data_IF_934083511006
#
_entry.id   IF_934083511006
#
_cell.length_a   1.000
_cell.length_b   1.000
_cell.length_c   1.000
_cell.angle_alpha   90.00
_cell.angle_beta   90.00
_cell.angle_gamma   90.00
#
_symmetry.space_group_name_H-M   'P 1'
#
loop_
_entity.id
_entity.type
_entity.pdbx_description
1 polymer ?
#
# COMPACT_ATOMS: atom_id res chain seq x y z
N UNK A 1 -14.45 23.82 -14.41
CA UNK A 1 -12.80 24.71 -14.73
C UNK A 1 -11.85 24.06 -14.17
N UNK A 2 -12.00 24.10 -12.80
CA UNK A 2 -10.89 23.45 -11.94
C UNK A 2 -10.42 21.92 -12.14
N UNK A 3 -11.14 21.04 -12.19
CA UNK A 3 -10.47 19.86 -12.87
C UNK A 3 -9.59 20.37 -13.78
N UNK A 4 -10.22 20.37 -14.72
CA UNK A 4 -9.62 20.70 -16.32
C UNK A 4 -8.08 21.02 -16.42
N UNK A 5 -7.83 22.08 -15.35
CA UNK A 5 -6.85 23.00 -15.29
C UNK A 5 -5.75 22.23 -13.83
N UNK A 6 -6.22 21.62 -13.19
CA UNK A 6 -5.54 20.55 -12.50
C UNK A 6 -4.96 19.41 -13.22
N UNK A 7 -5.71 18.82 -14.00
CA UNK A 7 -5.53 17.76 -14.30
C UNK A 7 -4.25 17.99 -16.09
N UNK A 8 -4.61 19.09 -16.41
CA UNK A 8 -3.44 19.34 -16.89
C UNK A 8 -1.89 19.86 -16.42
N UNK A 9 -2.23 20.70 -15.30
CA UNK A 9 -0.84 20.69 -14.51
C UNK A 9 -0.45 19.40 -13.93
N UNK A 10 -1.19 18.22 -13.70
CA UNK A 10 -0.45 16.72 -13.07
C UNK A 10 0.19 16.37 -14.88
N UNK A 11 -0.58 16.43 -16.06
CA UNK A 11 0.11 16.08 -17.06
C UNK A 11 1.36 16.53 -17.43
N UNK A 12 1.69 18.12 -17.45
CA UNK A 12 2.52 18.82 -17.32
C UNK A 12 3.42 18.62 -16.16
N UNK A 13 3.64 17.96 -15.38
CA UNK A 13 4.96 17.76 -14.11
C UNK A 13 4.84 16.55 -14.86
N UNK A 14 4.17 15.38 -14.54
CA UNK A 14 4.76 13.55 -15.53
C UNK A 14 5.50 14.63 -16.73
N UNK A 15 4.94 15.21 -17.82
CA UNK A 15 5.62 15.28 -19.03
C UNK A 15 7.11 15.75 -18.69
N UNK A 16 7.58 16.50 -17.51
CA UNK A 16 8.71 16.93 -16.67
C UNK A 16 9.54 16.03 -15.79
N UNK A 17 8.63 15.14 -15.09
CA UNK A 17 9.69 14.33 -14.24
C UNK A 17 9.04 13.03 -14.10
N UNK A 18 8.66 12.47 -15.16
CA UNK A 18 8.40 11.08 -15.45
C UNK A 18 6.63 10.58 -14.54
N UNK A 19 6.34 10.06 -14.80
CA UNK A 19 4.90 9.45 -14.09
C UNK A 19 5.36 8.56 -12.78
N UNK A 20 6.34 7.57 -12.96
CA UNK A 20 7.36 7.13 -11.31
C UNK A 20 7.72 8.28 -10.50
N UNK A 21 8.26 9.31 -11.01
CA UNK A 21 8.19 10.75 -9.94
C UNK A 21 7.05 10.96 -9.05
N UNK A 22 5.83 11.23 -10.10
CA UNK A 22 4.73 11.40 -9.78
C UNK A 22 4.03 10.84 -8.95
N UNK A 23 3.70 9.10 -9.09
CA UNK A 23 2.94 8.36 -8.18
C UNK A 23 3.96 8.82 -6.82
N UNK A 24 5.44 8.70 -6.54
CA UNK A 24 5.75 8.60 -5.47
C UNK A 24 5.66 10.16 -5.01
N UNK A 25 5.74 11.35 -5.58
CA UNK A 25 5.03 12.04 -4.96
C UNK A 25 3.99 12.19 -4.10
N UNK A 26 2.79 11.34 -4.96
CA UNK A 26 1.18 11.27 -4.54
C UNK A 26 1.33 10.58 -3.27
N UNK A 27 2.21 9.39 -3.49
CA UNK A 27 1.71 8.07 -2.92
C UNK A 27 2.65 8.14 -1.00
N UNK A 28 3.82 8.95 -1.03
CA UNK A 28 4.72 8.92 -0.24
C UNK A 28 3.79 9.23 1.37
N UNK A 29 2.81 9.78 1.24
CA UNK A 29 2.14 10.88 2.23
C UNK A 29 2.48 12.51 2.61
N UNK A 30 1.84 12.76 3.05
CA UNK A 30 2.28 14.48 3.26
C UNK A 30 1.83 14.94 4.31
N UNK A 31 1.74 16.42 5.08
CA UNK A 31 1.70 16.86 6.61
C UNK A 31 0.67 18.40 5.87
N UNK A 32 0.94 19.27 4.72
CA UNK A 32 0.68 20.39 4.59
C UNK A 32 -0.98 20.57 3.90
N UNK A 33 -1.62 19.59 3.79
CA UNK A 33 -2.66 19.59 2.99
C UNK A 33 -3.71 18.57 3.46
N UNK A 34 -4.73 19.32 4.83
CA UNK A 34 -5.00 17.85 5.37
C UNK A 34 -7.06 17.63 5.33
N UNK A 35 -7.03 18.42 4.08
CA UNK A 35 -7.89 17.61 2.72
C UNK A 35 -6.94 16.90 1.39
N UNK A 36 -6.10 17.04 1.74
CA UNK A 36 -5.54 15.85 0.47
C UNK A 36 -5.22 14.67 0.33
N UNK A 37 -5.01 14.05 -0.33
CA UNK A 37 -4.85 12.42 -0.39
C UNK A 37 -3.39 12.15 0.57
N UNK A 38 -3.41 11.15 1.34
CA UNK A 38 -2.45 10.66 2.07
C UNK A 38 -1.83 11.47 3.55
N UNK A 39 -2.68 12.74 3.63
CA UNK A 39 -2.11 13.31 4.92
C UNK A 39 -2.01 12.59 6.11
N UNK A 40 -1.17 12.38 6.46
CA UNK A 40 -0.69 11.81 8.06
C UNK A 40 -1.05 11.89 9.26
N UNK A 41 -1.78 13.09 9.53
CA UNK A 41 -2.37 13.80 10.74
C UNK A 41 -1.54 14.15 11.30
N UNK A 42 -1.67 14.99 12.30
CA UNK A 42 -1.17 15.05 13.49
C UNK A 42 -0.60 14.73 14.87
N UNK A 43 -1.08 13.81 15.27
CA UNK A 43 -0.99 12.15 16.10
C UNK A 43 -1.29 10.91 15.39
N UNK A 44 -1.40 10.17 16.69
CA UNK A 44 -1.75 8.58 16.12
C UNK A 44 -2.90 8.57 16.49
N UNK A 45 -4.00 8.23 15.15
CA UNK A 45 -5.16 7.60 15.08
C UNK A 45 -5.67 6.56 16.01
N UNK A 46 -6.94 6.17 15.97
CA UNK A 46 -7.58 5.00 16.64
C UNK A 46 -7.14 4.10 16.09
N UNK A 47 -6.84 3.70 14.85
CA UNK A 47 -6.70 2.41 14.16
C UNK A 47 -4.95 1.94 14.50
N UNK A 48 -3.97 3.06 14.42
CA UNK A 48 -2.68 2.87 14.63
C UNK A 48 -2.45 2.43 16.04
N UNK A 49 -3.20 3.44 17.29
CA UNK A 49 -3.07 2.84 18.99
C UNK A 49 -3.41 1.28 18.69
N UNK A 50 -4.66 1.17 18.08
CA UNK A 50 -4.93 -0.20 17.73
C UNK A 50 -3.97 -1.32 17.65
N UNK A 51 -3.20 -1.11 16.51
CA UNK A 51 -2.37 -1.87 16.29
C UNK A 51 -1.49 -1.84 16.83
N UNK A 52 -0.88 -1.40 17.38
CA UNK A 52 0.28 -1.09 18.62
C UNK A 52 -0.12 -1.69 19.62
N UNK A 53 -1.02 -1.40 20.23
CA UNK A 53 -1.83 -2.46 21.33
C UNK A 53 -2.08 -4.28 21.39
N UNK A 54 -2.52 -4.50 19.80
CA UNK A 54 -2.44 -5.72 19.62
C UNK A 54 -1.01 -6.34 18.90
N UNK A 55 -0.04 -5.65 19.06
CA UNK A 55 1.32 -6.29 19.15
C UNK A 55 1.83 -6.59 20.34
N UNK A 56 1.24 -5.46 21.03
CA UNK A 56 1.70 -5.66 22.28
C UNK A 56 1.46 -6.62 23.72
N UNK A 57 0.34 -7.01 23.04
CA UNK A 57 -0.43 -8.29 24.01
C UNK A 57 -0.18 -9.07 23.40
N UNK A 58 -0.08 -9.62 21.83
CA UNK A 58 0.16 -11.06 21.27
C UNK A 58 1.28 -11.46 20.55
N UNK A 59 1.91 -10.36 20.40
CA UNK A 59 3.20 -10.25 20.07
C UNK A 59 4.59 -10.29 20.22
N UNK A 60 4.47 -8.75 21.62
CA UNK A 60 5.67 -9.24 21.99
C UNK A 60 6.33 -10.22 22.90
N UNK A 61 5.92 -11.14 23.14
CA UNK A 61 6.52 -12.05 23.68
C UNK A 61 7.26 -13.26 22.34
N UNK A 62 7.16 -12.69 21.20
CA UNK A 62 7.25 -13.92 19.97
C UNK A 62 9.02 -13.68 19.75
N UNK A 63 9.57 -14.86 19.26
CA UNK A 63 10.87 -14.58 19.01
C UNK A 63 10.96 -14.38 17.73
N UNK A 64 10.18 -14.69 16.82
CA UNK A 64 10.18 -14.60 15.29
C UNK A 64 8.67 -14.09 14.99
N UNK A 65 8.24 -13.12 14.24
CA UNK A 65 7.10 -12.12 13.48
C UNK A 65 7.40 -12.43 12.25
N UNK A 66 6.19 -13.06 11.05
CA UNK A 66 5.83 -12.45 9.97
C UNK A 66 4.91 -11.47 9.61
N UNK A 67 4.95 -10.54 9.18
CA UNK A 67 4.06 -9.71 9.01
C UNK A 67 4.30 -9.42 7.17
N UNK A 68 2.56 -10.04 6.60
CA UNK A 68 2.24 -10.14 5.47
C UNK A 68 1.03 -9.25 5.09
N UNK A 69 1.07 -7.38 4.82
CA UNK A 69 0.68 -6.56 4.57
C UNK A 69 0.09 -6.56 3.02
N UNK A 70 -1.37 -6.82 3.00
CA UNK A 70 -1.93 -7.36 1.33
C UNK A 70 -2.83 -6.16 0.86
N UNK A 71 -2.21 -5.37 -0.45
CA UNK A 71 -2.31 -4.24 -1.47
C UNK A 71 -3.01 -4.69 -2.54
N UNK A 72 -3.65 -3.76 -3.24
CA UNK A 72 -3.82 -4.17 -4.54
C UNK A 72 -3.79 -2.47 -4.74
N UNK A 73 -3.47 -2.49 -6.23
CA UNK A 73 -3.97 -1.01 -7.04
C UNK A 73 -2.78 -0.58 -7.57
N UNK A 74 -1.34 -1.07 -7.41
CA UNK A 74 0.30 -1.07 -8.30
C UNK A 74 0.39 -2.66 -9.35
N UNK A 75 1.23 -2.28 -9.76
CA UNK A 75 1.54 -3.31 -10.91
C UNK A 75 0.62 -3.92 -11.75
N UNK A 76 0.96 -5.09 -13.09
CA UNK A 76 0.07 -4.92 -13.67
C UNK A 76 -1.04 -6.44 -13.48
N UNK A 77 -1.89 -6.57 -14.29
CA UNK A 77 -3.29 -6.92 -13.33
C UNK A 77 -3.18 -8.41 -13.59
N UNK A 78 -3.28 -8.46 -12.10
CA UNK A 78 -3.61 -10.02 -11.43
C UNK A 78 -2.34 -10.65 -11.40
N UNK A 79 -1.30 -9.74 -11.67
CA UNK A 79 0.27 -10.01 -11.17
C UNK A 79 0.43 -9.40 -9.53
N UNK A 80 1.47 -9.98 -9.00
CA UNK A 80 1.89 -9.68 -7.89
C UNK A 80 3.24 -9.28 -7.75
N UNK A 81 4.02 -8.32 -7.23
CA UNK A 81 4.90 -8.25 -6.76
C UNK A 81 5.16 -7.88 -4.78
N UNK A 82 6.00 -8.73 -4.65
CA UNK A 82 6.54 -9.10 -3.14
C UNK A 82 7.64 -7.61 -2.87
N UNK A 83 6.88 -7.05 -1.77
CA UNK A 83 7.69 -5.89 -1.68
C UNK A 83 8.10 -5.65 -0.27
N UNK A 84 9.23 -5.36 -0.13
CA UNK A 84 10.53 -4.94 0.84
C UNK A 84 10.85 -3.41 1.37
N UNK A 85 10.11 -3.18 2.00
CA UNK A 85 10.42 -1.93 2.54
C UNK A 85 11.13 -1.60 3.79
N UNK A 86 12.52 -0.93 3.53
CA UNK A 86 13.98 -1.03 4.72
C UNK A 86 13.16 -0.08 6.05
N UNK A 87 12.07 1.35 5.89
CA UNK A 87 11.37 1.60 6.60
C UNK A 87 10.45 0.82 7.66
N UNK A 88 10.18 -0.24 7.24
CA UNK A 88 9.38 -1.64 7.84
C UNK A 88 10.23 -2.19 9.18
N UNK A 89 11.73 -2.33 8.26
CA UNK A 89 12.65 -4.15 9.17
C UNK A 89 13.87 -3.73 8.48
N UNK A 90 14.89 -3.80 9.12
CA UNK A 90 16.67 -2.94 8.94
C UNK A 90 17.04 -4.41 7.99
N UNK A 91 17.67 -2.98 6.74
CA UNK A 91 18.12 -3.47 5.22
C UNK A 91 18.43 -5.44 5.20
N UNK A 92 19.04 -5.94 6.44
CA UNK A 92 19.57 -6.96 6.68
C UNK A 92 18.91 -8.34 6.22
N UNK A 93 17.66 -7.74 6.94
CA UNK A 93 16.15 -8.63 6.51
C UNK A 93 15.88 -8.80 5.49
N UNK A 94 16.22 -8.32 4.66
CA UNK A 94 16.19 -8.23 3.21
C UNK A 94 16.67 -10.07 2.72
N UNK A 95 17.35 -10.45 2.91
CA UNK A 95 18.36 -11.32 2.63
C UNK A 95 17.41 -12.54 3.11
N UNK A 96 16.79 -12.45 4.30
CA UNK A 96 16.05 -13.54 5.05
C UNK A 96 14.73 -13.40 4.35
N UNK A 97 14.00 -12.30 3.70
CA UNK A 97 13.04 -12.23 2.60
C UNK A 97 13.16 -12.82 1.56
N UNK A 98 13.89 -12.75 0.73
CA UNK A 98 14.25 -13.12 -0.08
C UNK A 98 14.60 -14.94 -0.21
N UNK A 99 15.45 -15.36 0.46
CA UNK A 99 15.12 -16.81 1.40
C UNK A 99 13.62 -17.68 1.48
N UNK A 100 12.66 -16.30 1.83
CA UNK A 100 11.33 -17.24 1.96
C UNK A 100 10.83 -17.11 0.53
N UNK A 101 10.43 -15.83 0.33
CA UNK A 101 10.07 -15.65 -1.38
C UNK A 101 10.26 -15.65 -2.12
N UNK A 102 11.76 -15.96 -2.66
CA UNK A 102 12.36 -15.56 -3.78
C UNK A 102 13.02 -14.25 -4.12
N UNK A 103 12.56 -13.82 -5.30
CA UNK A 103 11.96 -12.40 -6.03
C UNK A 103 11.25 -11.44 -4.69
N UNK A 104 12.22 -10.72 -4.45
CA UNK A 104 11.88 -9.64 -3.23
C UNK A 104 11.83 -8.28 -3.60
N UNK A 105 11.10 -7.46 -4.47
CA UNK A 105 11.59 -6.41 -4.63
C UNK A 105 11.76 -5.41 -3.81
N UNK A 106 12.69 -4.20 -3.69
CA UNK A 106 13.01 -3.11 -2.30
C UNK A 106 12.92 -1.80 -3.20
N UNK A 107 12.04 -1.29 -2.00
CA UNK A 107 11.48 0.16 -2.51
C UNK A 107 12.67 1.64 -2.48
N UNK A 108 13.59 1.21 -2.23
CA UNK A 108 14.88 1.91 -1.73
C UNK A 108 15.80 1.06 -3.32
N UNK A 109 15.81 0.17 -3.78
CA UNK A 109 16.59 -0.52 -4.40
C UNK A 109 16.29 0.36 -6.61
N UNK A 110 14.91 0.64 -6.10
CA UNK A 110 14.24 1.39 -7.49
C UNK A 110 13.87 0.57 -8.34
N UNK A 111 13.61 -1.23 -7.52
CA UNK A 111 12.79 -2.13 -8.46
C UNK A 111 11.89 -2.68 -8.44
N UNK A 112 10.96 -1.49 -7.30
CA UNK A 112 9.65 -1.91 -6.96
C UNK A 112 9.11 -0.58 -7.82
N UNK A 113 7.59 -1.21 -8.01
CA UNK A 113 6.11 -0.82 -8.19
C UNK A 113 5.64 0.41 -7.19
N UNK A 114 5.81 0.09 -6.62
CA UNK A 114 5.45 0.74 -5.19
C UNK A 114 6.48 2.27 -4.61
N UNK A 115 6.61 3.00 -4.15
CA UNK A 115 7.85 4.08 -4.07
C UNK A 115 8.04 3.74 -1.88
N UNK A 116 9.25 4.00 -1.49
CA UNK A 116 9.29 4.60 -0.43
C UNK A 116 8.08 5.55 0.08
N UNK A 117 7.43 4.65 1.02
CA UNK A 117 6.26 5.24 1.27
C UNK A 117 6.89 5.28 3.15
N UNK A 118 5.78 6.27 3.99
CA UNK A 118 6.43 6.36 5.25
C UNK A 118 5.47 6.25 5.71
N UNK A 119 5.02 5.75 7.25
CA UNK A 119 4.04 5.38 8.28
C UNK A 119 3.47 3.98 8.33
N UNK A 120 4.28 2.92 7.51
CA UNK A 120 4.27 1.87 6.79
C UNK A 120 3.38 1.40 8.50
N UNK A 121 2.58 0.11 8.38
CA UNK A 121 2.34 -0.88 9.56
C UNK A 121 3.01 -1.23 10.35
N UNK A 122 3.97 -2.27 9.77
CA UNK A 122 4.73 -2.93 10.01
C UNK A 122 5.96 -2.39 10.83
N UNK A 123 5.99 -1.23 10.41
CA UNK A 123 7.17 -0.62 11.26
C UNK A 123 6.70 -0.31 12.87
N UNK A 124 5.32 -0.40 13.22
CA UNK A 124 5.01 -0.87 14.79
C UNK A 124 5.91 -1.70 15.71
N UNK A 125 6.20 -2.84 14.56
CA UNK A 125 6.95 -4.47 14.87
C UNK A 125 8.68 -3.83 16.14
N UNK A 126 8.78 -2.62 15.60
CA UNK A 126 10.08 -2.55 15.66
C UNK A 126 10.01 -1.63 17.20
N UNK A 127 8.93 -0.95 17.42
CA UNK A 127 8.81 -0.37 19.15
C UNK A 127 8.04 -1.52 19.85
N UNK A 128 6.72 -2.20 19.12
CA UNK A 128 6.45 -2.54 20.11
C UNK A 128 6.75 -4.38 20.43
N UNK A 129 8.02 -5.16 19.79
CA UNK A 129 8.12 -6.43 19.59
C UNK A 129 9.91 -6.27 19.73
N UNK A 130 10.49 -5.05 20.03
CA UNK A 130 12.01 -5.31 19.51
C UNK A 130 12.63 -6.25 19.81
N UNK A 131 12.40 -7.15 20.34
CA UNK A 131 13.45 -8.48 20.35
C UNK A 131 13.33 -9.26 19.66
N UNK A 132 11.84 -9.61 18.99
CA UNK A 132 11.21 -10.35 17.79
C UNK A 132 12.25 -10.26 16.39
N UNK A 133 12.58 -11.56 15.89
CA UNK A 133 13.07 -11.36 14.68
C UNK A 133 11.84 -11.05 13.33
N UNK A 134 11.88 -10.05 12.72
CA UNK A 134 10.66 -9.51 12.52
C UNK A 134 10.90 -9.66 10.75
N UNK A 135 10.01 -10.58 10.14
CA UNK A 135 10.17 -10.71 8.24
C UNK A 135 9.28 -10.08 8.39
N UNK A 136 8.94 -8.86 7.37
CA UNK A 136 7.88 -8.20 6.91
C UNK A 136 7.91 -7.99 5.23
N UNK A 137 6.74 -8.23 4.77
CA UNK A 137 7.04 -8.03 3.79
C UNK A 137 5.54 -7.35 2.57
N UNK A 138 4.80 -6.34 1.72
CA UNK A 138 3.98 -6.21 1.39
C UNK A 138 3.43 -6.96 -0.11
N UNK A 139 2.05 -7.43 -0.28
CA UNK A 139 2.28 -7.81 -1.12
C UNK A 139 0.94 -6.91 -2.28
N UNK A 140 1.86 -6.31 -3.16
CA UNK A 140 0.87 -5.67 -4.40
C UNK A 140 0.49 -6.03 -5.45
N UNK A 141 -0.70 -6.05 -5.38
CA UNK A 141 -1.53 -7.12 -6.73
C UNK A 141 -2.06 -5.45 -7.69
N UNK A 142 -1.98 -5.94 -9.01
CA UNK A 142 -2.38 -5.00 -9.80
C UNK A 142 -4.04 -5.52 -10.22
N UNK A 143 -4.84 -3.92 -10.49
CA UNK A 143 -5.88 -4.49 -11.32
C UNK A 143 -6.49 -3.17 -12.19
N UNK A 144 -5.58 -2.36 -12.03
CA UNK A 144 -6.01 -1.19 -13.13
C UNK A 144 -4.61 -0.73 -13.52
N UNK A 145 -4.33 0.88 -14.79
CA UNK A 145 -3.61 1.04 -15.00
C UNK A 145 -2.69 2.45 -13.45
N UNK A 146 -2.08 2.29 -13.13
CA UNK A 146 -2.13 3.50 -12.09
C UNK A 146 -2.12 5.04 -12.39
N UNK A 147 -3.01 5.09 -13.30
CA UNK A 147 -3.54 6.42 -13.46
C UNK A 147 -4.59 6.61 -13.20
N UNK A 148 -5.49 5.41 -13.60
CA UNK A 148 -6.57 4.64 -12.85
C UNK A 148 -7.18 4.85 -11.84
N UNK A 149 -5.87 4.05 -10.58
CA UNK A 149 -6.08 4.61 -9.49
C UNK A 149 -5.66 5.70 -9.00
N UNK A 150 -4.62 6.28 -9.42
CA UNK A 150 -4.35 7.56 -8.78
C UNK A 150 -5.70 8.65 -9.13
N UNK A 151 -6.20 8.15 -9.98
CA UNK A 151 -7.53 9.04 -11.02
C UNK A 151 -9.27 8.88 -9.84
N UNK A 152 -8.82 7.14 -9.67
CA UNK A 152 -9.70 6.89 -8.46
C UNK A 152 -9.83 7.69 -7.03
N UNK A 153 -8.57 7.53 -6.68
CA UNK A 153 -8.48 8.30 -5.87
C UNK A 153 -8.46 9.75 -5.20
N UNK A 154 -8.00 10.19 -6.27
CA UNK A 154 -8.57 11.84 -5.97
C UNK A 154 -9.58 12.02 -6.62
N UNK A 155 -10.53 11.16 -7.52
CA UNK A 155 -11.97 11.39 -7.22
C UNK A 155 -13.33 11.29 -5.71
N UNK A 156 -12.38 10.09 -5.16
CA UNK A 156 -13.09 9.70 -3.78
C UNK A 156 -12.72 10.67 -2.94
N UNK A 157 -11.63 11.36 -2.82
CA UNK A 157 -11.20 12.20 -1.85
C UNK A 157 -11.96 13.31 -1.86
N UNK A 158 -12.21 14.20 -3.31
CA UNK A 158 -13.17 15.28 -3.90
C UNK A 158 -14.42 14.98 -2.99
N UNK A 159 -14.90 13.52 -3.39
CA UNK A 159 -15.87 13.38 -2.51
C UNK A 159 -16.56 13.62 -1.63
N UNK A 160 -15.39 13.11 -0.66
CA UNK A 160 -15.17 12.97 1.11
C UNK A 160 -15.17 14.83 1.09
N UNK A 161 -14.09 15.54 0.69
CA UNK A 161 -14.35 16.67 1.08
C UNK A 161 -15.00 17.56 0.53
N UNK A 162 -15.47 17.46 -0.36
CA UNK A 162 -16.56 18.76 -1.21
C UNK A 162 -17.64 17.66 -1.32
N UNK A 163 -17.37 17.02 -2.05
CA UNK A 163 -18.86 16.06 -2.35
C UNK A 163 -19.93 15.89 -1.10
N UNK A 164 -19.33 16.65 0.38
CA UNK A 164 -20.40 16.04 1.87
C UNK A 164 -20.45 14.84 1.93
N UNK A 165 -19.45 13.41 1.41
CA UNK A 165 -19.71 12.39 1.53
C UNK A 165 -20.80 11.89 0.99
N UNK A 166 -21.48 12.42 0.02
CA UNK A 166 -22.97 12.13 -0.72
C UNK A 166 -22.85 10.81 -1.49
N UNK A 167 -22.48 9.14 -1.10
CA UNK A 167 -22.52 8.11 -2.00
C UNK A 167 -23.83 8.02 -2.65
N UNK A 168 -24.88 8.61 -1.75
CA UNK A 168 -25.92 7.98 -3.09
C UNK A 168 -26.39 8.93 -4.33
N UNK A 169 -25.85 10.20 -4.42
CA UNK A 169 -25.94 10.87 -5.40
C UNK A 169 -25.48 9.96 -6.69
N UNK A 170 -26.00 10.46 -8.03
CA UNK A 170 -25.49 9.65 -9.05
C UNK A 170 -23.73 9.83 -9.44
N UNK A 171 -23.21 10.89 -9.01
CA UNK A 171 -22.06 10.97 -8.61
C UNK A 171 -21.10 10.24 -7.89
N UNK A 172 -21.29 10.12 -6.77
CA UNK A 172 -21.51 9.30 -5.77
C UNK A 172 -21.12 7.91 -5.77
N UNK A 173 -21.96 7.19 -6.01
CA UNK A 173 -22.57 5.75 -6.55
C UNK A 173 -21.36 5.72 -8.09
N UNK A 174 -21.01 6.83 -9.10
CA UNK A 174 -20.41 6.73 -9.81
C UNK A 174 -18.38 6.82 -9.15
N UNK A 175 -18.27 7.69 -8.45
CA UNK A 175 -17.30 7.55 -7.78
C UNK A 175 -17.06 6.40 -6.66
N UNK A 176 -17.95 5.92 -6.06
CA UNK A 176 -17.30 4.55 -5.33
C UNK A 176 -17.43 3.32 -6.28
N UNK A 177 -18.34 3.46 -7.49
CA UNK A 177 -17.81 2.26 -8.31
C UNK A 177 -16.07 2.29 -8.60
N UNK A 178 -16.13 3.12 -9.18
CA UNK A 178 -14.85 3.93 -9.76
C UNK A 178 -13.52 3.29 -8.87
N UNK A 179 -13.81 3.91 -7.53
CA UNK A 179 -12.70 3.32 -6.28
C UNK A 179 -12.51 2.16 -6.08
N UNK A 180 -13.83 1.66 -6.08
CA UNK A 180 -14.20 0.16 -5.74
C UNK A 180 -12.95 -0.97 -6.87
N UNK A 181 -13.32 -0.22 -8.36
CA UNK A 181 -12.86 -0.71 -9.59
C UNK A 181 -11.39 -0.85 -9.76
N UNK A 182 -10.56 0.06 -9.02
CA UNK A 182 -9.16 0.27 -9.31
C UNK A 182 -8.51 -0.76 -7.88
N UNK A 183 -8.79 -0.84 -6.87
CA UNK A 183 -8.59 -1.65 -6.00
C UNK A 183 -9.29 -3.49 -5.69
N UNK A 184 -9.84 -3.70 -6.68
CA UNK A 184 -11.18 -4.86 -6.31
C UNK A 184 -11.47 -4.98 -7.57
N UNK A 185 -10.97 -6.29 -8.48
CA UNK A 185 -10.74 -7.10 -9.65
C UNK A 185 -12.64 -7.48 -9.63
N UNK A 186 -13.33 -7.20 -10.37
CA UNK A 186 -14.69 -8.01 -10.67
C UNK A 186 -14.70 -9.49 -11.14
N UNK A 187 -13.59 -9.72 -12.08
CA UNK A 187 -13.92 -10.92 -12.83
C UNK A 187 -13.12 -12.08 -11.85
N UNK A 188 -13.27 -13.40 -12.10
CA UNK A 188 -13.10 -14.73 -11.14
C UNK A 188 -11.29 -14.99 -11.46
N UNK A 189 -11.24 -14.87 -12.83
CA UNK A 189 -9.69 -14.74 -13.54
C UNK A 189 -8.78 -14.09 -12.58
N UNK A 190 -8.93 -12.84 -11.89
CA UNK A 190 -8.12 -12.17 -11.23
C UNK A 190 -8.16 -12.61 -9.41
N UNK A 191 -9.12 -13.04 -9.19
CA UNK A 191 -9.72 -13.34 -7.59
C UNK A 191 -8.92 -14.58 -7.33
N UNK A 192 -8.87 -15.61 -8.37
CA UNK A 192 -8.29 -16.74 -8.75
C UNK A 192 -6.55 -16.83 -8.61
N UNK A 193 -6.10 -15.52 -9.61
CA UNK A 193 -4.51 -15.50 -9.39
C UNK A 193 -4.16 -14.57 -8.10
N UNK A 194 -5.29 -13.94 -7.24
CA UNK A 194 -4.38 -13.27 -6.32
C UNK A 194 -4.57 -14.56 -5.58
N UNK A 195 -5.36 -14.87 -5.23
CA UNK A 195 -6.06 -16.67 -3.91
C UNK A 195 -4.58 -17.02 -4.13
N UNK A 196 -4.40 -17.80 -5.44
CA UNK A 196 -3.24 -18.83 -5.23
C UNK A 196 -1.75 -18.19 -4.90
N UNK A 197 -1.73 -16.90 -5.37
CA UNK A 197 -0.11 -16.11 -5.09
C UNK A 197 -0.17 -16.09 -3.52
N UNK A 198 -1.79 -15.35 -3.17
CA UNK A 198 -1.73 -15.15 -1.58
C UNK A 198 -1.51 -16.44 -0.62
N UNK A 199 -1.85 -17.76 -1.53
CA UNK A 199 -1.72 -19.27 -0.54
C UNK A 199 0.06 -19.25 -0.71
N UNK A 200 0.53 -19.36 -1.88
CA UNK A 200 1.61 -19.38 -1.73
C UNK A 200 2.57 -18.72 -1.16
N UNK A 201 2.29 -17.41 -0.94
CA UNK A 201 3.13 -16.62 0.19
C UNK A 201 3.13 -16.90 1.84
N UNK A 202 1.42 -17.49 1.81
CA UNK A 202 1.96 -17.80 3.16
C UNK A 202 2.21 -19.17 3.62
N UNK A 203 2.35 -19.86 2.57
CA UNK A 203 2.58 -21.41 2.72
C UNK A 203 4.26 -21.18 2.67
N UNK A 204 5.11 -20.43 2.44
CA UNK A 204 6.21 -19.94 2.18
C UNK A 204 6.89 -19.38 3.83
N UNK A 205 5.67 -18.43 3.76
CA UNK A 205 5.83 -17.95 5.41
C UNK A 205 5.49 -18.57 6.49
N UNK A 206 5.00 -19.52 6.74
CA UNK A 206 4.96 -20.78 7.52
C UNK A 206 6.12 -21.27 7.44
N UNK A 207 6.59 -22.10 6.26
CA UNK A 207 7.66 -22.42 6.44
C UNK A 207 8.99 -21.91 6.89
N UNK A 208 9.18 -21.00 6.34
CA UNK A 208 10.34 -20.04 7.09
C UNK A 208 9.65 -19.48 8.60
N UNK A 209 9.03 -19.65 9.34
CA UNK A 209 9.09 -19.92 10.42
C UNK A 209 9.46 -20.46 11.02
N UNK A 210 9.77 -21.91 10.60
CA UNK A 210 10.26 -23.16 11.19
C UNK A 210 11.43 -23.49 11.17
N UNK A 211 11.92 -22.75 10.21
CA UNK A 211 13.32 -22.92 9.75
C UNK A 211 14.32 -22.76 11.05
#
# INVERSE_FOLDING_TARGET
PARKASDAAIAAYIQKRGLPTFQAAVSTGQWEYPDGLFYGGNAPVWSNQTWRKLIREHASGARRIVHLDFHTGLGAYGDCEVIFGPNVVKREDLARARAWWGRVACTIDGDSVSANVQGVNPGALADEAPNAEATAVALEYGVVPVMDTLDALRADNWLYTHGKGDIASPLGKKVKRQIRGAFYGETDDWKERIYAKGAEVLRQAFKGLQA
#
